data_IF_180455481481
#
_entry.id   IF_180455481481
#
_cell.length_a   1.000
_cell.length_b   1.000
_cell.length_c   1.000
_cell.angle_alpha   90.00
_cell.angle_beta   90.00
_cell.angle_gamma   90.00
#
_symmetry.space_group_name_H-M   'P 1'
#
loop_
_entity.id
_entity.type
_entity.pdbx_description
1 polymer ?
#
# COMPACT_ATOMS: atom_id res chain seq x y z
N UNK A 1 -24.55 3.34 21.59
CA UNK A 1 -24.52 2.41 20.70
C UNK A 1 -24.29 3.12 19.37
N UNK A 2 -25.15 4.18 19.22
CA UNK A 2 -25.13 4.95 18.12
C UNK A 2 -23.76 5.37 17.91
N UNK A 3 -22.80 5.73 18.44
CA UNK A 3 -21.15 6.30 18.38
C UNK A 3 -20.58 5.51 17.67
N UNK A 4 -20.53 3.92 17.53
CA UNK A 4 -19.89 2.94 17.48
C UNK A 4 -20.47 2.89 15.81
N UNK A 5 -21.68 2.51 15.44
CA UNK A 5 -22.52 2.99 14.15
C UNK A 5 -21.42 3.52 13.24
N UNK A 6 -21.89 5.16 13.76
CA UNK A 6 -21.02 5.98 13.05
C UNK A 6 -19.72 6.12 12.82
N UNK A 7 -18.62 6.13 13.68
CA UNK A 7 -17.27 5.62 13.51
C UNK A 7 -16.88 3.97 12.86
N UNK A 8 -18.07 3.41 12.42
CA UNK A 8 -17.77 2.17 11.88
C UNK A 8 -18.04 2.36 10.39
N UNK A 9 -18.94 3.09 10.29
CA UNK A 9 -19.67 3.65 8.90
C UNK A 9 -18.63 4.15 8.21
N UNK A 10 -18.19 5.14 9.04
CA UNK A 10 -16.49 6.42 8.40
C UNK A 10 -15.10 5.53 8.43
N UNK A 11 -14.85 4.66 9.14
CA UNK A 11 -13.56 3.74 8.89
C UNK A 11 -13.97 3.21 7.41
N UNK A 12 -14.94 1.94 7.08
CA UNK A 12 -15.64 1.68 5.84
C UNK A 12 -15.57 2.49 4.61
N UNK A 13 -15.99 3.38 4.98
CA UNK A 13 -15.75 4.47 4.06
C UNK A 13 -14.58 5.12 3.46
N UNK A 14 -13.81 5.43 4.56
CA UNK A 14 -12.46 6.12 4.23
C UNK A 14 -11.28 4.82 3.26
N UNK A 15 -11.62 3.51 3.56
CA UNK A 15 -10.89 2.29 3.25
C UNK A 15 -11.64 2.19 1.88
N UNK A 16 -12.91 2.19 1.31
CA UNK A 16 -13.36 2.69 0.09
C UNK A 16 -12.75 3.94 -0.40
N UNK A 17 -12.64 4.89 -0.26
CA UNK A 17 -11.68 6.16 -1.08
C UNK A 17 -10.45 5.67 -1.10
N UNK A 18 -9.81 5.33 -0.15
CA UNK A 18 -8.11 4.93 -0.53
C UNK A 18 -7.99 3.80 -1.56
N UNK A 19 -9.04 2.63 -0.81
CA UNK A 19 -9.08 1.59 -2.41
C UNK A 19 -8.84 1.89 -3.91
N UNK A 20 -10.16 3.34 -3.74
CA UNK A 20 -10.95 3.78 -5.51
C UNK A 20 -9.27 4.95 -5.75
N UNK A 21 -8.99 5.10 -4.96
CA UNK A 21 -7.84 6.46 -4.90
C UNK A 21 -6.60 5.79 -5.66
N UNK A 22 -6.15 4.58 -4.77
CA UNK A 22 -4.91 3.62 -5.24
C UNK A 22 -5.23 3.01 -6.42
N UNK A 23 -6.26 2.50 -6.61
CA UNK A 23 -6.58 1.98 -8.28
C UNK A 23 -6.64 2.89 -8.80
N UNK A 24 -6.87 4.26 -9.11
CA UNK A 24 -6.61 5.27 -9.90
C UNK A 24 -5.15 5.02 -10.48
N UNK A 25 -4.64 4.97 -9.11
CA UNK A 25 -3.03 5.46 -9.70
C UNK A 25 -2.60 3.95 -9.97
N UNK A 26 -2.53 3.03 -9.76
CA UNK A 26 -2.40 1.83 -10.31
C UNK A 26 -2.56 1.49 -11.41
N UNK A 27 -3.86 1.93 -12.10
CA UNK A 27 -4.37 2.24 -13.24
C UNK A 27 -3.52 2.90 -14.55
N UNK A 28 -3.21 4.20 -13.89
CA UNK A 28 -2.40 5.24 -14.22
C UNK A 28 -1.25 4.07 -14.93
N UNK A 29 -0.48 3.65 -14.09
CA UNK A 29 0.97 3.18 -14.14
C UNK A 29 0.96 1.83 -15.28
N UNK A 30 -0.42 1.23 -14.98
CA UNK A 30 -0.88 0.13 -16.23
C UNK A 30 -0.61 1.03 -17.42
N UNK A 31 -1.31 1.92 -17.57
CA UNK A 31 -1.19 2.75 -18.78
C UNK A 31 -0.22 2.91 -19.43
N UNK A 32 0.61 3.70 -18.70
CA UNK A 32 1.87 4.01 -18.69
C UNK A 32 2.69 2.68 -19.35
N UNK A 33 2.65 1.83 -18.96
CA UNK A 33 3.42 0.27 -19.13
C UNK A 33 2.95 -0.26 -20.64
N UNK A 34 1.71 0.13 -20.98
CA UNK A 34 0.98 -0.26 -22.15
C UNK A 34 1.18 0.89 -23.18
N UNK A 35 1.61 2.15 -22.79
CA UNK A 35 1.73 2.98 -23.37
C UNK A 35 3.33 3.13 -24.06
N UNK A 36 4.10 2.37 -23.61
CA UNK A 36 5.39 2.32 -24.10
C UNK A 36 5.22 1.19 -24.99
N UNK A 37 5.22 2.41 -26.42
CA UNK A 37 5.08 2.07 -28.02
C UNK A 37 6.05 1.39 -28.46
N UNK A 38 7.70 1.27 -27.58
CA UNK A 38 8.67 0.42 -28.68
C UNK A 38 8.98 -0.67 -27.28
N UNK A 39 8.18 -0.82 -26.50
CA UNK A 39 8.33 -1.87 -25.65
C UNK A 39 8.39 -3.51 -26.44
N UNK A 40 9.42 -4.72 -26.74
CA UNK A 40 8.59 -5.57 -27.66
C UNK A 40 7.91 -6.35 -26.30
N UNK A 41 7.88 -6.21 -25.11
CA UNK A 41 7.28 -6.78 -23.98
C UNK A 41 5.66 -5.75 -23.50
N UNK A 42 4.76 -6.45 -23.58
CA UNK A 42 3.75 -6.22 -22.97
C UNK A 42 3.71 -5.88 -21.28
N UNK A 43 3.73 -5.29 -20.67
CA UNK A 43 3.58 -5.46 -18.97
C UNK A 43 2.13 -5.19 -18.63
N UNK A 44 1.66 -6.06 -18.06
CA UNK A 44 0.01 -5.84 -17.51
C UNK A 44 0.08 -5.77 -16.40
N UNK A 45 -0.61 -5.08 -15.31
CA UNK A 45 -1.26 -4.75 -13.82
C UNK A 45 -1.80 -5.52 -13.61
N UNK A 46 -1.54 -6.50 -12.48
CA UNK A 46 -3.17 -6.84 -12.23
C UNK A 46 -3.25 -6.70 -10.61
N UNK A 47 -4.30 -6.03 -10.04
CA UNK A 47 -4.44 -5.82 -8.69
C UNK A 47 -4.54 -7.10 -8.02
N UNK A 48 -4.11 -8.19 -7.08
CA UNK A 48 -4.71 -9.07 -6.65
C UNK A 48 -5.04 -8.91 -5.39
N UNK A 49 -4.67 -7.85 -4.83
CA UNK A 49 -5.09 -7.27 -2.90
C UNK A 49 -4.99 -6.03 -3.15
N UNK A 50 -5.82 -5.28 -1.98
CA UNK A 50 -5.45 -4.11 -1.16
C UNK A 50 -5.38 -4.33 0.24
N UNK A 51 -4.13 -4.27 0.74
CA UNK A 51 -4.22 -4.50 2.45
C UNK A 51 -3.70 -3.30 2.95
N UNK A 52 -4.57 -2.66 4.05
CA UNK A 52 -4.82 -1.27 4.41
C UNK A 52 -4.39 -1.49 6.07
N UNK A 53 -3.34 -1.21 6.28
CA UNK A 53 -2.87 -0.88 7.72
C UNK A 53 -3.41 0.06 8.39
N UNK A 54 -4.39 -0.30 9.92
CA UNK A 54 -5.23 0.73 10.66
C UNK A 54 -4.34 1.14 11.81
N UNK A 55 -3.17 0.19 12.15
CA UNK A 55 -2.48 0.66 13.26
C UNK A 55 -1.02 -0.18 13.00
N UNK A 56 -0.26 0.50 14.15
CA UNK A 56 1.11 -0.01 13.73
C UNK A 56 1.83 -1.15 14.61
N UNK A 57 0.20 -2.03 15.40
CA UNK A 57 0.57 -3.02 15.95
C UNK A 57 0.17 -3.93 14.18
N UNK A 58 -0.06 -3.88 13.10
CA UNK A 58 -0.42 -4.93 12.14
C UNK A 58 0.69 -4.61 11.52
N UNK A 59 0.96 -3.34 11.34
CA UNK A 59 2.35 -2.81 10.68
C UNK A 59 3.58 -2.68 11.72
N UNK A 60 4.07 -3.35 12.39
CA UNK A 60 4.91 -2.65 13.62
C UNK A 60 6.38 -2.17 12.82
N UNK A 61 6.93 -0.67 13.34
CA UNK A 61 7.65 -0.13 12.13
C UNK A 61 7.42 0.80 11.29
N UNK A 62 6.30 1.07 11.14
CA UNK A 62 6.24 2.50 10.04
C UNK A 62 6.23 3.46 10.81
N UNK A 63 5.51 4.45 11.33
CA UNK A 63 5.70 5.48 12.24
C UNK A 63 6.72 5.32 12.84
N UNK A 64 7.38 4.57 13.49
CA UNK A 64 8.87 4.80 14.56
C UNK A 64 9.88 4.80 13.71
N UNK A 65 9.98 5.00 12.64
CA UNK A 65 11.40 5.85 11.74
C UNK A 65 11.16 6.81 10.74
N UNK A 66 10.44 7.48 10.49
CA UNK A 66 10.45 8.89 10.50
C UNK A 66 11.42 9.41 11.34
N UNK A 67 12.57 9.77 10.44
CA UNK A 67 13.63 10.98 11.15
C UNK A 67 13.23 12.37 10.33
N UNK A 68 13.30 12.99 11.75
CA UNK A 68 13.12 14.42 11.51
C UNK A 68 14.37 14.86 10.85
N UNK A 69 14.53 15.15 9.97
CA UNK A 69 15.72 15.85 9.01
C UNK A 69 15.45 17.22 8.43
N UNK A 70 15.44 18.21 9.22
CA UNK A 70 15.45 19.52 8.77
C UNK A 70 14.76 19.90 8.60
N UNK A 71 13.17 19.94 9.58
CA UNK A 71 12.09 20.60 9.24
C UNK A 71 10.82 19.92 8.35
N UNK A 72 11.75 18.56 7.80
CA UNK A 72 10.90 17.23 6.61
C UNK A 72 10.40 16.43 7.60
N UNK A 73 9.58 15.56 7.70
CA UNK A 73 9.40 13.77 7.85
C UNK A 73 10.09 13.65 6.75
N UNK A 74 11.35 12.65 6.91
CA UNK A 74 11.82 11.98 5.95
C UNK A 74 11.73 10.61 6.20
N UNK A 75 11.57 9.69 5.35
CA UNK A 75 11.28 8.48 5.70
C UNK A 75 12.47 7.39 5.03
N UNK A 76 13.40 6.81 5.49
CA UNK A 76 14.47 5.61 5.52
C UNK A 76 13.85 4.79 4.43
N UNK A 77 14.44 5.01 3.14
CA UNK A 77 13.30 3.88 1.93
C UNK A 77 13.96 2.42 1.78
N UNK A 78 15.37 2.17 3.06
CA UNK A 78 16.36 1.29 3.22
C UNK A 78 15.71 0.49 3.98
N UNK A 79 15.46 1.14 5.18
CA UNK A 79 14.53 0.48 6.61
C UNK A 79 13.22 -0.11 5.80
N UNK A 80 12.24 0.37 5.47
CA UNK A 80 11.02 0.33 4.43
C UNK A 80 11.05 -0.71 3.61
N UNK A 81 11.65 -0.79 2.60
CA UNK A 81 11.92 -2.34 1.54
C UNK A 81 12.07 -3.42 2.39
N UNK A 82 12.82 -3.37 3.77
CA UNK A 82 13.35 -4.08 4.39
C UNK A 82 12.64 -4.68 5.37
N UNK A 83 11.52 -4.06 5.98
CA UNK A 83 10.29 -4.30 7.10
C UNK A 83 9.22 -4.77 6.00
N UNK A 84 9.05 -4.36 4.73
CA UNK A 84 8.18 -5.16 3.60
C UNK A 84 8.25 -5.96 3.35
N UNK A 85 9.52 -6.60 2.94
CA UNK A 85 9.80 -7.30 2.89
C UNK A 85 9.80 -8.66 3.85
N UNK A 86 10.00 -8.45 5.13
CA UNK A 86 9.74 -9.38 6.22
C UNK A 86 8.14 -9.69 6.74
N UNK A 87 7.59 -8.59 6.67
CA UNK A 87 6.09 -8.26 6.59
C UNK A 87 5.57 -9.70 5.60
N UNK A 88 5.85 -9.36 4.87
CA UNK A 88 5.37 -10.35 3.04
C UNK A 88 5.88 -11.50 3.41
N UNK A 89 6.84 -12.29 4.35
CA UNK A 89 7.09 -13.26 4.27
C UNK A 89 6.68 -13.72 5.44
N UNK A 90 5.73 -13.26 6.81
CA UNK A 90 5.07 -13.56 7.53
C UNK A 90 3.71 -13.68 7.65
N UNK A 91 3.00 -12.58 6.86
CA UNK A 91 1.52 -12.41 6.64
C UNK A 91 1.10 -12.29 5.59
N UNK A 92 2.12 -12.12 4.59
CA UNK A 92 1.20 -12.30 3.13
C UNK A 92 0.85 -13.46 2.56
N UNK A 93 2.02 -14.61 3.07
CA UNK A 93 1.49 -16.15 2.34
C UNK A 93 0.35 -16.71 2.35
N UNK A 94 -0.31 -16.02 3.70
CA UNK A 94 -1.81 -17.08 4.11
C UNK A 94 -3.24 -16.37 4.41
N UNK A 95 -3.25 -15.28 3.72
CA UNK A 95 -4.16 -14.27 3.67
C UNK A 95 -4.37 -13.73 2.33
N UNK A 96 -3.17 -13.81 1.49
CA UNK A 96 -3.76 -12.64 0.63
C UNK A 96 -3.43 -13.91 -0.73
N UNK A 97 -3.77 -13.51 -2.13
CA UNK A 97 -3.88 -14.66 -2.80
C UNK A 97 -2.60 -14.22 -3.55
N UNK A 98 -1.83 -15.60 -4.33
CA UNK A 98 -0.35 -15.45 -4.79
C UNK A 98 0.02 -14.00 -5.63
N UNK A 99 1.06 -13.35 -5.53
CA UNK A 99 1.05 -12.26 -6.32
C UNK A 99 2.64 -12.19 -6.53
N UNK A 100 2.94 -11.46 -7.96
CA UNK A 100 4.04 -11.40 -8.06
C UNK A 100 5.72 -9.75 -7.39
N UNK A 101 4.49 -9.24 -7.23
CA UNK A 101 4.98 -7.75 -7.17
C UNK A 101 3.96 -7.24 -5.84
N UNK A 102 4.56 -6.26 -5.05
CA UNK A 102 4.31 -5.62 -3.53
C UNK A 102 4.70 -4.14 -3.99
N UNK A 103 3.85 -3.45 -3.51
CA UNK A 103 3.66 -1.82 -3.66
C UNK A 103 3.43 -1.26 -2.23
N UNK A 104 4.11 -0.92 -1.34
CA UNK A 104 3.98 -0.37 -0.31
C UNK A 104 3.66 1.67 -0.52
N UNK A 105 2.49 2.16 -0.17
CA UNK A 105 2.49 3.80 -0.19
C UNK A 105 2.45 4.45 1.42
N UNK A 106 2.91 5.55 1.25
CA UNK A 106 3.24 5.90 2.57
C UNK A 106 2.89 7.11 2.38
N UNK A 107 2.43 8.11 3.49
CA UNK A 107 2.52 9.31 3.71
C UNK A 107 3.50 10.38 3.69
#
# INVERSE_FOLDING_TARGET
MADLAATFDRDTTARELLREYFTHVVNGIDLLYKGMERATITINIAIRAFVIFQSLQQFPHFESRVELYLWHRVVDGRKYFRDLKNWDIHIGSKQIPDYDQAILFTR
#
